data_IF_130380144739
#
_entry.id   IF_130380144739
#
_cell.length_a   1.000
_cell.length_b   1.000
_cell.length_c   1.000
_cell.angle_alpha   90.00
_cell.angle_beta   90.00
_cell.angle_gamma   90.00
#
_symmetry.space_group_name_H-M   'P 1'
#
loop_
_entity.id
_entity.type
_entity.pdbx_description
1 polymer ?
#
# COMPACT_ATOMS: atom_id res chain seq x y z
N UNK A 1 9.49 -4.06 -8.73
CA UNK A 1 8.47 -4.55 -8.18
C UNK A 1 8.03 -4.65 -7.00
N UNK A 2 6.77 -4.17 -6.35
CA UNK A 2 6.16 -3.88 -5.22
C UNK A 2 5.19 -4.56 -4.99
N UNK A 3 5.78 -5.26 -3.29
CA UNK A 3 4.63 -6.36 -2.61
C UNK A 3 3.84 -5.52 -1.70
N UNK A 4 2.46 -5.37 -1.67
CA UNK A 4 2.06 -4.88 -0.60
C UNK A 4 0.88 -5.97 0.23
N UNK A 5 0.82 -5.74 1.71
CA UNK A 5 0.20 -6.51 2.41
C UNK A 5 -0.87 -5.32 2.79
N UNK A 6 -2.23 -5.87 2.28
CA UNK A 6 -3.76 -4.78 2.41
C UNK A 6 -4.67 -5.60 3.61
N UNK A 7 -4.98 -5.43 4.76
CA UNK A 7 -6.05 -5.32 5.52
C UNK A 7 -7.72 -5.29 4.68
N UNK A 8 -8.28 -5.83 4.77
CA UNK A 8 -9.48 -5.93 4.04
C UNK A 8 -10.92 -6.01 4.86
N UNK A 9 -11.39 -5.30 5.67
CA UNK A 9 -12.59 -5.71 5.61
C UNK A 9 -13.89 -5.82 5.35
N UNK A 10 -15.07 -6.72 5.57
CA UNK A 10 -16.09 -6.68 4.80
C UNK A 10 -16.83 -7.16 6.49
N UNK A 11 -18.36 -6.70 6.09
CA UNK A 11 -19.40 -7.98 6.66
C UNK A 11 -19.26 -8.71 6.55
N UNK A 12 -19.33 -10.02 7.73
CA UNK A 12 -19.35 -11.65 7.72
C UNK A 12 -20.08 -12.00 6.70
N UNK A 13 -21.32 -11.57 6.44
CA UNK A 13 -22.58 -11.73 5.02
C UNK A 13 -22.31 -11.92 3.66
N UNK A 14 -20.84 -10.74 3.58
CA UNK A 14 -20.73 -10.73 2.27
C UNK A 14 -18.52 -10.78 2.16
N UNK A 15 -18.42 -11.52 3.15
CA UNK A 15 -17.17 -12.05 2.99
C UNK A 15 -16.99 -13.18 1.69
N UNK A 16 -17.50 -14.01 1.57
CA UNK A 16 -17.83 -14.76 -0.24
C UNK A 16 -17.44 -13.94 -1.14
N UNK A 17 -18.71 -12.99 -0.84
CA UNK A 17 -18.65 -12.18 -2.44
C UNK A 17 -17.37 -11.22 -2.80
N UNK A 18 -16.79 -10.59 -1.79
CA UNK A 18 -15.53 -9.58 -1.62
C UNK A 18 -14.26 -10.75 -1.94
N UNK A 19 -14.32 -11.68 -1.50
CA UNK A 19 -13.16 -12.76 -1.62
C UNK A 19 -13.11 -13.22 -3.24
N UNK A 20 -14.21 -13.41 -4.00
CA UNK A 20 -14.37 -13.39 -5.08
C UNK A 20 -14.06 -12.22 -5.99
N UNK A 21 -14.61 -10.91 -5.73
CA UNK A 21 -14.15 -10.07 -6.07
C UNK A 21 -12.69 -9.67 -6.71
N UNK A 22 -12.12 -9.67 -5.29
CA UNK A 22 -10.57 -9.30 -5.22
C UNK A 22 -9.89 -10.74 -5.74
N UNK A 23 -9.65 -11.97 -5.72
CA UNK A 23 -9.72 -13.11 -6.35
C UNK A 23 -9.83 -13.17 -8.18
N UNK A 24 -10.93 -11.97 -8.51
CA UNK A 24 -11.30 -11.60 -9.95
C UNK A 24 -9.67 -10.41 -10.46
N UNK A 25 -9.15 -9.75 -10.03
CA UNK A 25 -8.20 -8.88 -9.62
C UNK A 25 -7.20 -9.10 -10.45
N UNK A 26 -6.38 -8.56 -11.43
CA UNK A 26 -5.11 -8.36 -11.88
C UNK A 26 -4.02 -8.46 -10.71
N UNK A 27 -2.82 -8.89 -10.33
CA UNK A 27 -2.29 -8.46 -9.11
C UNK A 27 -3.05 -8.87 -7.83
N UNK A 28 -3.68 -9.20 -7.81
CA UNK A 28 -4.11 -9.41 -6.11
C UNK A 28 -4.27 -11.17 -5.73
N UNK A 29 -3.80 -11.49 -4.59
CA UNK A 29 -4.05 -12.69 -4.00
C UNK A 29 -4.71 -12.51 -2.64
N UNK A 30 -5.41 -13.56 -2.66
CA UNK A 30 -6.19 -13.37 -1.53
C UNK A 30 -5.39 -14.57 -0.36
N UNK A 31 -4.48 -14.01 0.59
CA UNK A 31 -3.69 -14.78 1.73
C UNK A 31 -4.75 -15.74 2.50
N UNK A 32 -5.58 -15.01 3.21
CA UNK A 32 -6.17 -15.05 4.30
C UNK A 32 -7.11 -14.76 4.60
N UNK A 33 -8.85 -15.65 4.90
CA UNK A 33 -9.66 -15.51 5.55
C UNK A 33 -10.17 -15.22 6.71
N UNK A 34 -10.49 -14.43 7.21
CA UNK A 34 -11.66 -14.94 8.20
C UNK A 34 -13.11 -14.35 8.71
N UNK A 35 -13.85 -15.43 8.14
CA UNK A 35 -15.21 -14.94 8.01
C UNK A 35 -15.68 -14.19 8.90
N UNK A 36 -15.95 -14.80 10.10
CA UNK A 36 -16.35 -14.75 11.27
C UNK A 36 -16.03 -13.35 11.72
N UNK A 37 -14.93 -12.42 11.85
CA UNK A 37 -14.48 -11.88 12.01
C UNK A 37 -14.66 -10.39 10.82
N UNK A 38 -14.46 -11.16 9.51
CA UNK A 38 -14.93 -9.92 8.23
C UNK A 38 -13.29 -9.71 7.71
N UNK A 39 -12.38 -10.34 8.03
CA UNK A 39 -11.03 -10.08 8.32
C UNK A 39 -10.74 -11.09 6.81
N UNK A 40 -9.94 -10.14 5.48
CA UNK A 40 -9.23 -10.71 4.65
C UNK A 40 -8.00 -9.75 4.44
N UNK A 41 -7.07 -10.91 4.35
CA UNK A 41 -5.51 -10.41 3.95
C UNK A 41 -5.28 -10.48 2.84
N UNK A 42 -5.25 -9.52 1.68
CA UNK A 42 -4.72 -9.65 0.30
C UNK A 42 -2.98 -9.12 0.23
N UNK A 43 -2.32 -9.88 -0.67
CA UNK A 43 -1.22 -9.82 -1.43
C UNK A 43 -1.23 -8.65 -2.80
N UNK A 44 -0.73 -7.86 -2.86
CA UNK A 44 -1.03 -6.98 -4.02
C UNK A 44 0.68 -6.91 -4.38
N UNK A 45 0.65 -7.41 -5.81
CA UNK A 45 2.10 -6.90 -6.77
C UNK A 45 1.46 -5.91 -7.60
N UNK A 46 2.70 -4.75 -7.78
CA UNK A 46 2.64 -3.55 -8.84
C UNK A 46 4.09 -3.42 -9.33
N UNK A 47 3.73 -2.43 -10.08
CA UNK A 47 5.00 -2.26 -11.07
C UNK A 47 5.73 -1.05 -10.27
N UNK A 48 4.83 -0.18 -9.61
CA UNK A 48 5.53 0.88 -8.72
C UNK A 48 4.79 1.47 -7.77
N UNK A 49 4.63 2.56 -6.97
CA UNK A 49 4.34 2.78 -5.94
C UNK A 49 3.31 3.43 -6.30
N UNK A 50 2.71 4.29 -7.51
CA UNK A 50 1.92 4.79 -7.59
C UNK A 50 1.13 4.07 -8.30
N UNK A 51 0.95 2.69 -8.83
CA UNK A 51 0.09 1.28 -9.39
C UNK A 51 -0.50 0.69 -7.74
N UNK A 52 0.37 0.90 -6.56
CA UNK A 52 -0.01 0.36 -5.20
C UNK A 52 -1.14 1.01 -4.49
N UNK A 53 -0.74 2.74 -4.67
CA UNK A 53 -1.93 3.52 -4.25
C UNK A 53 -2.95 3.65 -4.90
N UNK A 54 -2.77 3.35 -6.46
CA UNK A 54 -4.54 2.90 -7.05
C UNK A 54 -4.78 1.57 -6.72
N UNK A 55 -3.89 0.64 -6.52
CA UNK A 55 -4.73 -0.74 -6.05
C UNK A 55 -5.24 -0.37 -4.73
N UNK A 56 -4.91 0.07 -3.75
CA UNK A 56 -5.38 -0.28 -2.25
C UNK A 56 -7.13 0.93 -2.74
N UNK A 57 -6.93 2.15 -3.94
CA UNK A 57 -8.29 3.18 -3.63
C UNK A 57 -8.88 2.06 -4.65
N UNK A 58 -8.89 1.16 -5.54
CA UNK A 58 -9.63 0.06 -5.94
C UNK A 58 -10.26 -0.75 -5.40
N UNK A 59 -9.61 -1.27 -4.19
CA UNK A 59 -10.03 -2.27 -3.34
C UNK A 59 -10.96 -1.41 -2.31
N UNK A 60 -10.84 0.04 -1.96
CA UNK A 60 -11.53 0.65 -1.09
C UNK A 60 -13.02 0.84 -1.56
N UNK A 61 -12.91 1.28 -2.71
CA UNK A 61 -13.79 1.43 -3.88
C UNK A 61 -14.95 0.27 -4.20
N UNK A 62 -14.57 -0.75 -3.67
CA UNK A 62 -15.34 -2.15 -4.48
C UNK A 62 -16.40 -2.24 -2.97
N UNK A 63 -17.81 -2.85 -3.85
CA UNK A 63 -19.10 -3.16 -3.18
C UNK A 63 -18.54 -4.39 -1.86
N UNK A 64 -19.41 -3.73 -0.60
CA UNK A 64 -19.49 -4.45 0.60
C UNK A 64 -18.44 -4.74 1.22
N UNK A 65 -16.76 -3.69 0.72
CA UNK A 65 -15.45 -3.33 1.60
C UNK A 65 -15.81 -2.30 2.46
N UNK A 66 -15.68 -2.09 3.72
CA UNK A 66 -15.90 -1.69 5.04
C UNK A 66 -14.66 -0.64 4.95
N UNK A 67 -13.28 -1.51 4.76
CA UNK A 67 -12.08 -0.89 5.33
C UNK A 67 -10.71 -1.76 4.05
N UNK A 68 -10.42 -0.94 3.43
CA UNK A 68 -9.06 -1.65 3.03
C UNK A 68 -7.96 -0.89 3.36
N UNK A 69 -6.91 -1.53 4.02
CA UNK A 69 -5.58 -0.66 4.33
C UNK A 69 -4.43 -1.00 4.41
N UNK A 70 -3.15 -0.20 4.08
CA UNK A 70 -2.10 -0.96 3.55
C UNK A 70 -1.48 -1.50 4.79
N UNK A 71 -0.91 -2.82 5.49
CA UNK A 71 -0.03 -3.05 6.72
C UNK A 71 0.88 -2.98 6.44
N UNK A 72 1.59 -3.38 4.90
CA UNK A 72 2.94 -3.58 4.97
C UNK A 72 3.31 -3.14 3.63
N UNK A 73 4.43 -2.42 2.88
CA UNK A 73 5.27 -2.78 1.75
C UNK A 73 6.28 -2.68 1.67
N UNK A 74 6.98 -3.90 0.92
CA UNK A 74 8.40 -4.41 0.21
C UNK A 74 8.69 -3.62 -1.39
N UNK A 75 9.55 -3.11 -1.01
CA UNK A 75 10.00 -2.92 -2.65
C UNK A 75 11.61 -3.61 -2.81
N UNK A 76 11.04 -4.62 -3.85
CA UNK A 76 11.80 -5.12 -4.29
C UNK A 76 12.85 -4.16 -4.72
N UNK A 77 14.14 -4.02 -4.27
CA UNK A 77 15.23 -3.47 -4.67
C UNK A 77 15.36 -3.67 -6.22
N UNK A 78 14.83 -2.02 -6.49
CA UNK A 78 15.59 -1.77 -7.51
C UNK A 78 16.81 -1.17 -7.09
N UNK A 79 18.00 -1.85 -7.56
CA UNK A 79 19.47 -1.71 -7.69
C UNK A 79 19.54 -0.05 -7.94
N UNK A 80 19.20 0.78 -8.12
CA UNK A 80 18.70 2.37 -8.46
C UNK A 80 19.58 2.88 -7.69
N UNK A 81 21.22 2.52 -7.67
CA UNK A 81 22.05 3.75 -6.90
C UNK A 81 21.64 5.11 -7.66
N UNK A 82 21.26 6.40 -6.75
CA UNK A 82 21.05 7.74 -6.96
C UNK A 82 22.44 7.82 -6.46
N UNK A 83 23.00 8.53 -7.80
CA UNK A 83 24.13 8.71 -8.06
C UNK A 83 24.52 10.54 -7.35
N UNK A 84 23.14 10.82 -7.35
CA UNK A 84 22.94 12.11 -6.83
C UNK A 84 21.99 12.11 -6.15
N UNK A 85 21.20 13.11 -4.72
CA UNK A 85 20.17 13.09 -4.73
C UNK A 85 19.50 14.31 -5.49
N UNK A 86 18.25 13.81 -5.81
CA UNK A 86 17.21 14.17 -6.45
C UNK A 86 17.42 16.09 -6.57
N UNK A 87 17.45 17.26 -7.21
CA UNK A 87 17.15 18.36 -7.39
C UNK A 87 16.27 18.85 -6.77
N UNK A 88 15.07 18.05 -6.61
CA UNK A 88 13.43 18.58 -6.24
C UNK A 88 13.50 18.19 -4.57
N UNK A 89 14.88 17.40 -3.82
CA UNK A 89 15.09 16.95 -2.08
C UNK A 89 16.34 17.79 -2.06
N UNK A 90 17.17 18.48 -2.98
CA UNK A 90 18.41 19.29 -2.66
C UNK A 90 18.07 20.48 -1.23
N UNK A 91 18.37 20.40 -0.06
CA UNK A 91 17.63 21.41 0.82
C UNK A 91 18.43 22.47 0.48
N UNK A 92 17.21 23.60 0.41
CA UNK A 92 17.19 25.00 0.29
C UNK A 92 18.45 25.16 1.49
N UNK A 93 19.32 25.22 1.12
CA UNK A 93 20.80 25.64 2.05
C UNK A 93 20.49 27.37 2.71
N UNK A 94 19.41 27.54 1.96
CA UNK A 94 19.29 28.80 2.97
C UNK A 94 18.46 29.00 4.26
N UNK A 95 18.23 27.86 4.35
CA UNK A 95 18.23 27.41 5.85
C UNK A 95 18.97 27.80 7.32
N UNK A 96 18.94 28.85 7.58
CA UNK A 96 20.16 29.48 8.24
C UNK A 96 19.51 29.47 9.77
N UNK A 97 20.53 28.20 10.53
CA UNK A 97 20.15 27.64 11.48
C UNK A 97 20.62 28.65 12.53
N UNK A 98 19.59 28.82 13.91
CA UNK A 98 19.63 30.49 14.66
C UNK A 98 20.35 29.80 15.76
N UNK A 99 20.96 30.70 16.10
CA UNK A 99 22.78 30.67 16.74
C UNK A 99 22.54 29.71 18.16
N UNK A 100 21.16 29.70 18.38
CA UNK A 100 20.95 29.00 20.18
C UNK A 100 20.72 27.71 19.97
N UNK A 101 20.31 27.07 18.67
CA UNK A 101 20.40 25.61 18.36
C UNK A 101 21.62 24.94 18.12
N UNK A 102 23.01 25.52 18.20
CA UNK A 102 23.97 25.01 17.77
C UNK A 102 25.08 24.79 18.99
N UNK A 103 24.34 24.35 20.25
CA UNK A 103 25.09 23.98 21.41
C UNK A 103 25.52 22.51 21.02
#
# INVERSE_FOLDING_TARGET
MNLSGILVIAKPEWVPQVVADLAAQDGLEVHQTDPESGRIIVVQEATDVHAEIEGVKRIKAMPHVVMADMVYHYFAEDEQAYDAMPAELAEDTSVCVPAYLNA
#
